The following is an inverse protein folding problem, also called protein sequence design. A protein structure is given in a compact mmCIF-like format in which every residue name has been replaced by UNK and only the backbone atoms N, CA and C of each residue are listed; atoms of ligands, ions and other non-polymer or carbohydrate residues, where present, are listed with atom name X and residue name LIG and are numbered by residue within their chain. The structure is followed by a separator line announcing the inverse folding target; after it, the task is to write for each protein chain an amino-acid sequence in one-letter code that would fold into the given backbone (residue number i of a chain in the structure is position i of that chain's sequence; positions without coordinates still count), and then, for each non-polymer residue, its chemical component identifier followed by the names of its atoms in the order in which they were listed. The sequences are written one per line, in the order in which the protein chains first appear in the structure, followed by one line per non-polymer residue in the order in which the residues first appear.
data_IF_661185966418
#
_entry.id   IF_661185966418
#
_cell.length_a   1.000
_cell.length_b   1.000
_cell.length_c   1.000
_cell.angle_alpha   90.00
_cell.angle_beta   90.00
_cell.angle_gamma   90.00
#
_symmetry.space_group_name_H-M   'P 1'
#
loop_
_entity.id
_entity.type
_entity.pdbx_description
1 polymer ?
#
# COMPACT_ATOMS: atom_id res chain seq x y z
N UNK A 1 5.65 -21.05 24.26
CA UNK A 1 6.81 -20.27 24.20
C UNK A 1 6.27 -18.84 23.87
N UNK A 2 6.88 -17.39 24.41
CA UNK A 2 6.48 -16.52 24.10
C UNK A 2 6.79 -15.85 22.52
N UNK A 3 6.05 -15.59 21.59
CA UNK A 3 6.20 -14.95 19.94
C UNK A 3 7.50 -14.41 20.12
N UNK A 4 8.58 -13.85 19.19
CA UNK A 4 9.76 -13.12 19.32
C UNK A 4 9.10 -11.48 18.98
N UNK A 5 9.43 -10.72 19.20
CA UNK A 5 9.17 -9.30 19.21
C UNK A 5 10.29 -8.24 19.08
N UNK A 6 10.63 -7.79 17.75
CA UNK A 6 9.98 -8.04 16.75
C UNK A 6 9.66 -9.50 16.20
N UNK A 7 8.92 -9.36 15.58
CA UNK A 7 9.33 -10.97 14.14
C UNK A 7 9.86 -11.05 13.47
N UNK A 8 10.36 -9.68 12.41
CA UNK A 8 11.45 -9.51 11.83
C UNK A 8 11.97 -8.46 12.29
N UNK A 9 13.62 -9.00 13.01
CA UNK A 9 14.07 -7.64 13.11
C UNK A 9 14.37 -6.74 12.67
N UNK A 10 14.87 -5.24 12.81
CA UNK A 10 15.95 -4.29 11.73
C UNK A 10 14.94 -3.57 11.29
N UNK A 11 15.05 -2.95 10.02
CA UNK A 11 14.13 -1.58 9.53
C UNK A 11 13.58 -1.98 8.82
N UNK A 12 11.88 -2.18 9.19
CA UNK A 12 10.91 -2.69 8.44
C UNK A 12 9.79 -1.82 8.51
N UNK A 13 9.95 -0.84 7.99
CA UNK A 13 8.86 -0.38 8.18
C UNK A 13 7.25 -0.30 7.34
N UNK A 14 6.48 0.29 7.50
CA UNK A 14 5.14 0.24 6.71
C UNK A 14 4.61 -1.34 6.32
N UNK A 15 4.65 -2.17 6.87
CA UNK A 15 4.40 -3.89 6.19
C UNK A 15 3.08 -4.01 5.74
N UNK A 16 2.82 -4.78 4.71
CA UNK A 16 1.89 -4.62 4.11
C UNK A 16 1.70 -6.66 4.34
N UNK A 17 0.32 -7.65 4.21
CA UNK A 17 0.80 -8.66 4.50
C UNK A 17 -0.77 -9.46 3.51
N UNK A 18 -0.24 -10.05 2.92
CA UNK A 18 -0.98 -11.26 1.76
C UNK A 18 -1.69 -12.25 2.46
N UNK A 19 -2.15 -13.57 2.19
CA UNK A 19 -2.12 -14.59 2.43
C UNK A 19 -2.56 -15.58 1.14
N UNK A 20 -1.89 -16.71 1.25
CA UNK A 20 -1.91 -17.39 -0.14
C UNK A 20 -2.39 -18.98 0.35
N UNK A 21 -3.42 -19.33 0.28
CA UNK A 21 -3.29 -20.77 1.08
C UNK A 21 -2.63 -21.00 2.31
N UNK A 22 -2.18 -21.75 2.62
CA UNK A 22 -0.75 -21.59 4.00
C UNK A 22 0.45 -20.46 4.26
N UNK A 23 0.39 -19.90 2.72
CA UNK A 23 2.02 -19.25 3.18
C UNK A 23 0.93 -17.39 2.86
N UNK A 24 1.97 -16.93 3.82
CA UNK A 24 1.62 -15.31 3.93
C UNK A 24 3.05 -14.60 3.80
N UNK A 25 2.49 -13.46 3.28
CA UNK A 25 4.06 -12.69 2.56
C UNK A 25 3.89 -11.42 3.35
N UNK A 26 4.90 -11.17 3.36
CA UNK A 26 5.14 -9.38 4.04
C UNK A 26 6.08 -8.49 2.98
N UNK A 27 5.34 -7.27 2.62
CA UNK A 27 6.16 -6.48 1.76
C UNK A 27 6.94 -5.37 2.36
N UNK A 28 7.62 -4.51 2.87
CA UNK A 28 7.68 -3.63 3.55
C UNK A 28 8.74 -2.25 2.75
N UNK A 29 8.30 -0.99 3.01
CA UNK A 29 9.15 0.39 2.90
C UNK A 29 10.77 -0.02 2.62
N UNK A 30 11.23 0.73 1.83
CA UNK A 30 12.47 0.98 1.60
C UNK A 30 13.34 2.47 1.87
N UNK A 31 12.78 3.30 1.34
CA UNK A 31 12.99 4.41 1.04
C UNK A 31 13.89 4.54 -0.07
N UNK A 32 14.91 5.13 0.25
CA UNK A 32 16.52 5.24 -0.77
C UNK A 32 16.95 3.96 -1.10
N UNK A 33 16.60 3.04 0.19
CA UNK A 33 17.63 1.61 -0.10
C UNK A 33 17.01 0.91 -1.17
N UNK A 34 18.17 0.09 -1.40
CA UNK A 34 18.26 -0.69 -2.51
C UNK A 34 19.23 -2.32 -2.34
N UNK A 35 18.48 -3.07 -2.83
CA UNK A 35 17.19 -3.73 -3.61
C UNK A 35 16.19 -3.03 -2.54
N UNK A 36 15.04 -2.84 -3.31
CA UNK A 36 13.92 -2.15 -2.59
C UNK A 36 12.52 -3.05 -2.44
N UNK A 37 11.84 -2.75 -1.44
CA UNK A 37 10.38 -4.07 -1.31
C UNK A 37 10.92 -4.92 -1.06
N UNK A 38 11.55 -5.46 0.39
CA UNK A 38 12.03 -6.81 0.58
C UNK A 38 10.79 -7.59 0.62
N UNK A 39 10.88 -8.90 0.19
CA UNK A 39 9.08 -9.71 0.72
C UNK A 39 9.91 -10.83 1.37
N UNK A 40 9.40 -11.01 2.19
CA UNK A 40 9.31 -11.84 3.58
C UNK A 40 8.37 -13.27 3.65
N UNK A 41 8.80 -14.63 3.60
CA UNK A 41 7.83 -15.62 3.53
C UNK A 41 7.10 -15.57 4.99
N UNK A 42 6.65 -16.98 5.46
CA UNK A 42 5.86 -17.48 6.50
C UNK A 42 4.64 -18.65 5.93
N UNK A 43 4.78 -19.54 6.94
CA UNK A 43 3.51 -20.46 7.14
C UNK A 43 3.00 -20.72 8.39
N UNK A 44 3.67 -19.20 9.40
CA UNK A 44 3.22 -19.99 10.58
C UNK A 44 3.21 -18.15 11.61
N UNK A 45 3.28 -17.30 10.60
CA UNK A 45 3.32 -16.23 10.83
C UNK A 45 4.70 -15.76 12.64
N UNK A 46 5.63 -16.72 12.65
CA UNK A 46 6.22 -16.45 13.65
C UNK A 46 8.10 -16.75 13.07
N UNK A 47 7.72 -17.66 11.99
CA UNK A 47 9.19 -17.57 11.71
C UNK A 47 9.17 -17.45 9.97
N UNK A 48 10.27 -16.18 9.85
CA UNK A 48 10.06 -15.05 8.38
C UNK A 48 11.66 -15.14 7.82
N UNK A 49 11.59 -15.51 6.32
CA UNK A 49 12.74 -15.92 5.69
C UNK A 49 12.23 -14.55 4.50
N UNK A 50 13.24 -14.09 4.13
CA UNK A 50 13.61 -12.60 3.19
C UNK A 50 13.99 -13.71 1.61
N UNK A 51 13.08 -13.94 0.91
CA UNK A 51 12.84 -14.44 -0.43
C UNK A 51 12.77 -13.78 -1.73
N UNK A 52 13.03 -12.14 -1.78
CA UNK A 52 13.29 -11.60 -2.61
C UNK A 52 12.85 -10.16 -2.60
N UNK A 53 13.00 -9.50 -3.77
CA UNK A 53 12.90 -8.02 -3.27
C UNK A 53 12.05 -7.77 -4.48
N UNK A 54 11.05 -6.72 -4.67
CA UNK A 54 9.94 -6.06 -5.52
C UNK A 54 11.05 -5.71 -7.09
N UNK A 55 11.94 -3.96 -6.42
CA UNK A 55 12.67 -3.80 -6.81
C UNK A 55 14.47 -4.23 -6.79
N UNK A 56 14.66 -4.38 -7.61
CA UNK A 56 16.20 -5.01 -7.67
C UNK A 56 17.34 -5.12 -9.12
N UNK A 57 16.65 -3.98 -9.84
CA UNK A 57 16.64 -3.95 -11.38
C UNK A 57 16.89 -2.16 -11.62
N UNK A 58 17.60 -1.55 -12.45
CA UNK A 58 17.69 0.05 -12.53
C UNK A 58 16.47 0.19 -13.39
N UNK A 59 15.94 1.40 -12.98
CA UNK A 59 14.69 1.54 -14.00
C UNK A 59 13.04 1.06 -12.94
N UNK A 60 13.43 0.36 -12.22
CA UNK A 60 12.17 0.28 -11.62
C UNK A 60 11.88 1.34 -10.46
N UNK A 61 13.41 1.89 -10.32
CA UNK A 61 12.74 3.04 -9.08
C UNK A 61 13.76 4.22 -9.72
N UNK A 62 13.31 5.20 -9.68
CA UNK A 62 14.36 6.43 -10.09
C UNK A 62 15.66 6.70 -9.63
N UNK A 63 16.07 5.59 -8.63
CA UNK A 63 17.68 5.84 -7.82
C UNK A 63 17.65 6.49 -7.84
N UNK A 64 19.55 6.71 -7.86
CA UNK A 64 20.28 7.42 -7.66
C UNK A 64 19.87 9.28 -7.71
N UNK A 65 20.28 9.95 -6.67
CA UNK A 65 19.54 11.72 -6.64
C UNK A 65 18.36 11.67 -6.52
N UNK A 66 17.67 10.61 -5.24
CA UNK A 66 16.44 11.03 -5.41
C UNK A 66 16.81 11.36 -3.69
N UNK A 67 16.40 12.53 -3.39
CA UNK A 67 16.66 13.14 -1.87
C UNK A 67 16.04 12.69 -0.88
N UNK A 68 16.51 12.00 0.30
CA UNK A 68 16.21 11.22 1.82
C UNK A 68 15.10 12.20 2.15
N UNK A 69 14.24 11.90 2.70
CA UNK A 69 13.84 10.35 2.93
C UNK A 69 12.79 10.31 1.41
N UNK A 70 13.04 10.01 0.47
CA UNK A 70 12.43 9.54 -0.85
C UNK A 70 12.33 8.10 -1.28
N UNK A 71 12.31 7.75 -2.64
CA UNK A 71 12.31 6.33 -3.03
C UNK A 71 10.41 5.61 -2.49
N UNK A 72 11.24 4.76 -2.07
CA UNK A 72 10.09 3.45 -1.65
C UNK A 72 9.65 3.51 -0.14
N UNK A 73 8.00 4.46 -0.60
CA UNK A 73 6.72 4.98 0.88
C UNK A 73 5.79 3.55 0.53
N UNK A 74 5.62 3.36 1.85
CA UNK A 74 4.74 2.23 1.93
C UNK A 74 3.84 1.59 1.09
N UNK A 75 4.29 0.40 0.85
CA UNK A 75 3.95 -0.68 -0.23
C UNK A 75 2.85 -1.52 -0.05
N UNK A 76 2.15 -1.80 -0.79
CA UNK A 76 0.77 -2.97 -0.23
C UNK A 76 0.95 -4.35 -1.16
N UNK A 77 0.98 -5.41 -0.56
CA UNK A 77 0.80 -6.31 -1.44
C UNK A 77 -0.41 -6.86 -1.35
N UNK A 78 -1.38 -7.74 -2.97
CA UNK A 78 -1.81 -8.26 -2.86
C UNK A 78 -1.64 -9.74 -3.80
N UNK A 79 -2.79 -10.28 -3.81
CA UNK A 79 -3.26 -11.54 -4.60
C UNK A 79 -3.98 -12.11 -5.34
N UNK A 80 -4.20 -11.97 -6.63
CA UNK A 80 -5.09 -12.34 -7.12
C UNK A 80 -5.34 -13.45 -8.51
N UNK A 81 -5.81 -14.22 -8.74
CA UNK A 81 -6.05 -14.87 -9.83
C UNK A 81 -3.98 -15.53 -10.74
N UNK A 82 -3.87 -15.96 -9.46
CA UNK A 82 -2.56 -16.40 -9.56
C UNK A 82 -1.10 -15.60 -9.71
N UNK A 83 -1.91 -14.08 -9.60
CA UNK A 83 -0.77 -12.53 -9.68
C UNK A 83 -0.51 -12.22 -8.43
N UNK A 84 0.70 -11.85 -8.36
CA UNK A 84 0.73 -10.99 -7.21
C UNK A 84 1.14 -9.73 -7.84
N UNK A 85 0.38 -8.53 -6.46
CA UNK A 85 0.43 -7.24 -7.16
C UNK A 85 0.81 -6.10 -5.77
N UNK A 86 2.46 -5.71 -6.15
CA UNK A 86 2.57 -4.51 -5.33
C UNK A 86 1.98 -3.12 -5.75
N UNK A 87 1.71 -2.41 -4.90
CA UNK A 87 1.18 -0.82 -5.45
C UNK A 87 2.64 0.00 -4.46
N UNK A 88 2.83 0.91 -4.54
CA UNK A 88 4.13 1.71 -3.76
C UNK A 88 4.26 3.02 -4.32
N UNK A 89 4.26 4.28 -3.34
CA UNK A 89 4.64 5.42 -3.83
C UNK A 89 6.54 5.34 -3.93
N UNK A 90 6.94 5.49 -5.34
CA UNK A 90 8.64 6.12 -5.72
C UNK A 90 8.27 8.23 -5.12
N UNK A 91 8.42 8.18 -4.22
CA UNK A 91 8.74 9.38 -3.77
C UNK A 91 9.59 10.31 -4.29
N UNK A 92 9.57 11.47 -4.59
CA UNK A 92 10.32 12.04 -5.27
C UNK A 92 10.83 11.41 -6.88
N UNK A 93 10.64 10.62 -7.09
CA UNK A 93 10.86 9.62 -7.88
C UNK A 93 9.97 9.34 -9.54
N UNK A 94 9.25 7.94 -9.52
CA UNK A 94 7.98 7.99 -10.30
C UNK A 94 7.14 8.07 -10.27
N UNK A 95 6.48 8.18 -8.30
CA UNK A 95 4.98 8.69 -8.36
C UNK A 95 4.47 7.40 -7.93
N UNK A 96 3.30 6.54 -8.14
CA UNK A 96 2.63 6.00 -7.60
C UNK A 96 2.58 4.55 -8.94
N UNK A 97 3.33 3.52 -8.35
CA UNK A 97 3.86 2.09 -9.36
C UNK A 97 3.24 0.80 -8.87
N UNK A 98 2.78 0.29 -9.86
CA UNK A 98 2.20 -1.18 -10.18
C UNK A 98 3.05 -1.91 -10.98
N UNK A 99 3.14 -2.98 -9.87
CA UNK A 99 4.45 -3.83 -9.66
C UNK A 99 3.69 -5.80 -9.82
N UNK A 100 3.80 -6.40 -10.76
CA UNK A 100 3.30 -7.77 -10.95
C UNK A 100 4.63 -8.64 -11.40
N UNK A 101 3.74 -10.46 -10.56
CA UNK A 101 4.59 -11.20 -10.22
C UNK A 101 3.95 -12.44 -10.41
N UNK A 102 3.77 -13.56 -11.06
CA UNK A 102 3.34 -14.38 -10.32
C UNK A 102 4.19 -15.55 -9.19
N UNK A 103 5.35 -14.92 -9.18
CA UNK A 103 6.05 -15.64 -8.00
C UNK A 103 6.31 -14.55 -7.13
N UNK A 104 6.41 -14.50 -5.83
CA UNK A 104 6.77 -13.39 -5.14
C UNK A 104 7.76 -13.26 -4.49
N UNK A 105 9.06 -14.28 -4.72
CA UNK A 105 10.31 -14.15 -5.20
C UNK A 105 10.64 -13.53 -6.10
N UNK A 106 10.35 -13.00 -7.25
CA UNK A 106 9.89 -12.72 -8.32
C UNK A 106 10.46 -13.79 -9.68
N UNK A 107 11.13 -13.25 -10.92
CA UNK A 107 11.31 -11.58 -11.24
C UNK A 107 9.72 -10.81 -11.25
N UNK A 108 9.78 -9.32 -10.40
CA UNK A 108 8.62 -9.03 -10.93
C UNK A 108 8.48 -7.84 -12.12
N UNK A 109 7.74 -7.42 -12.44
CA UNK A 109 7.60 -6.05 -13.63
C UNK A 109 8.73 -5.01 -13.28
N UNK A 110 8.60 -4.27 -14.27
CA UNK A 110 9.25 -3.05 -14.39
C UNK A 110 9.09 -1.80 -14.01
N UNK A 111 7.52 -1.97 -13.31
CA UNK A 111 6.63 -1.42 -12.69
C UNK A 111 5.41 -0.40 -13.58
N UNK A 112 4.30 -0.61 -13.41
CA UNK A 112 3.61 0.57 -14.40
C UNK A 112 3.37 1.84 -13.66
N UNK A 113 3.86 3.19 -14.19
CA UNK A 113 3.35 4.55 -13.60
C UNK A 113 1.52 4.54 -13.44
N UNK A 114 0.73 4.45 -12.05
CA UNK A 114 -0.65 5.22 -12.20
C UNK A 114 -0.34 6.83 -12.26
N UNK A 115 -1.36 7.28 -12.91
CA UNK A 115 -1.11 8.23 -13.25
C UNK A 115 -2.07 9.38 -12.10
N UNK A 116 -1.87 9.08 -10.91
CA UNK A 116 -2.55 9.97 -9.52
C UNK A 116 -1.21 10.16 -8.65
N UNK A 117 -1.94 11.14 -7.70
CA UNK A 117 -0.95 11.68 -6.90
C UNK A 117 -1.52 10.90 -5.36
N UNK A 118 -1.25 11.65 -4.63
CA UNK A 118 -1.08 10.68 -3.12
C UNK A 118 0.37 9.35 -2.96
N UNK A 119 -0.18 9.53 -1.78
CA UNK A 119 0.78 8.57 -1.07
C UNK A 119 0.24 7.09 -0.65
N UNK A 120 0.67 6.04 -0.53
CA UNK A 120 0.54 4.81 0.48
C UNK A 120 -0.88 4.31 -0.32
N UNK A 121 -0.46 3.94 -1.79
CA UNK A 121 -1.03 3.29 -2.49
C UNK A 121 -1.59 1.83 -2.02
N UNK A 122 -3.27 1.61 -2.35
CA UNK A 122 -3.63 0.05 -2.21
C UNK A 122 -4.63 -0.39 -3.11
N UNK A 123 -4.75 -1.55 -3.11
CA UNK A 123 -5.56 -2.17 -4.24
C UNK A 123 -6.32 -2.78 -3.49
N UNK A 124 -7.64 -2.56 -4.04
CA UNK A 124 -8.88 -3.53 -3.43
C UNK A 124 -10.07 -4.08 -5.01
N UNK A 125 -10.66 -5.41 -5.24
CA UNK A 125 -11.50 -5.71 -6.15
C UNK A 125 -12.66 -5.73 -5.47
N UNK A 126 -13.82 -5.15 -6.14
CA UNK A 126 -14.63 -5.99 -6.28
C UNK A 126 -15.39 -7.44 -6.98
N UNK A 127 -16.70 -7.68 -6.35
CA UNK A 127 -17.22 -9.21 -6.67
C UNK A 127 -17.10 -9.03 -8.31
N UNK A 128 -17.55 -8.00 -8.60
CA UNK A 128 -17.30 -8.16 -10.41
C UNK A 128 -16.58 -7.85 -10.78
N UNK A 129 -14.52 -7.93 -10.32
CA UNK A 129 -13.37 -7.73 -10.78
C UNK A 129 -12.88 -6.50 -10.85
N UNK A 130 -14.01 -5.19 -10.74
CA UNK A 130 -13.27 -4.09 -10.89
C UNK A 130 -12.25 -3.71 -9.72
N UNK A 131 -11.45 -2.98 -10.36
CA UNK A 131 -10.05 -2.87 -9.60
C UNK A 131 -10.02 -1.05 -8.66
N UNK A 132 -9.96 -1.23 -7.56
CA UNK A 132 -10.11 0.63 -6.79
C UNK A 132 -8.27 0.58 -5.96
N UNK A 133 -8.19 1.72 -6.45
CA UNK A 133 -7.10 2.30 -5.91
C UNK A 133 -7.46 3.38 -4.83
N UNK A 134 -6.76 3.30 -3.76
CA UNK A 134 -7.17 3.87 -2.36
C UNK A 134 -5.41 4.47 -2.36
N UNK A 135 -5.77 5.79 -1.87
CA UNK A 135 -4.44 6.74 -1.47
C UNK A 135 -4.70 7.35 -0.63
N UNK A 136 -3.64 8.10 -0.11
CA UNK A 136 -3.34 9.06 1.11
C UNK A 136 -3.19 10.50 0.39
N UNK A 137 -3.84 11.29 0.99
CA UNK A 137 -2.63 12.99 0.79
C UNK A 137 -3.13 13.78 -0.31
N UNK A 138 -4.49 13.02 -1.33
CA UNK A 138 -4.36 13.57 -2.78
C UNK A 138 -5.61 14.74 -2.49
N UNK A 139 -5.28 15.97 -3.10
CA UNK A 139 -5.84 17.18 -2.92
C UNK A 139 -7.01 17.00 -3.71
N UNK A 140 -8.12 16.81 -3.22
CA UNK A 140 -9.53 17.02 -3.91
C UNK A 140 -10.36 18.32 -3.19
N UNK A 141 -9.27 19.47 -3.60
CA UNK A 141 -9.91 20.80 -2.82
C UNK A 141 -10.17 20.85 -1.24
N UNK A 142 -9.98 22.26 -0.82
CA UNK A 142 -10.03 22.35 0.60
C UNK A 142 -11.26 22.57 1.44
N UNK A 143 -11.09 21.01 2.00
CA UNK A 143 -12.16 21.15 3.51
C UNK A 143 -11.26 21.98 4.31
N UNK A 144 -12.18 22.74 5.21
CA UNK A 144 -12.37 23.78 6.08
C UNK A 144 -11.81 22.99 7.41
N UNK A 145 -10.75 23.29 7.90
CA UNK A 145 -10.35 22.71 9.24
C UNK A 145 -8.66 21.55 8.51
N UNK A 146 -8.95 21.47 7.93
CA UNK A 146 -7.76 20.41 7.03
C UNK A 146 -6.62 20.60 6.42
N UNK A 147 -6.03 21.41 6.23
CA UNK A 147 -4.97 22.44 5.79
C UNK A 147 -3.74 21.57 5.48
N UNK A 148 -3.45 20.58 3.92
CA UNK A 148 -2.36 20.04 3.64
C UNK A 148 -2.82 18.29 3.85
N UNK A 149 -3.85 17.92 4.78
CA UNK A 149 -3.75 16.57 4.57
C UNK A 149 -5.62 16.29 4.50
N UNK A 150 -5.76 15.65 3.45
CA UNK A 150 -6.75 15.47 2.87
C UNK A 150 -7.78 14.08 3.29
N UNK A 151 -6.96 13.50 3.98
CA UNK A 151 -7.77 11.38 4.23
C UNK A 151 -7.59 10.96 3.10
N UNK A 152 -8.32 10.12 3.09
CA UNK A 152 -8.20 8.86 1.85
C UNK A 152 -8.75 8.73 0.77
N UNK A 153 -8.35 8.98 -0.32
CA UNK A 153 -9.49 9.02 -1.71
C UNK A 153 -9.26 7.81 -2.11
N UNK A 154 -10.19 7.22 -3.27
CA UNK A 154 -10.04 6.50 -4.48
C UNK A 154 -10.81 6.63 -5.44
N UNK A 155 -9.91 5.83 -6.72
CA UNK A 155 -10.33 5.99 -7.96
C UNK A 155 -10.22 4.48 -8.29
N UNK A 156 -11.39 4.15 -9.41
CA UNK A 156 -11.25 3.26 -10.28
C UNK A 156 -10.04 3.01 -11.31
N UNK A 157 -9.21 2.13 -11.40
CA UNK A 157 -8.28 1.91 -12.55
C UNK A 157 -8.35 0.41 -13.28
N UNK A 158 -7.90 0.42 -14.38
CA UNK A 158 -7.31 -0.49 -15.02
C UNK A 158 -5.90 -0.85 -14.41
N UNK A 159 -6.09 -1.86 -13.65
CA UNK A 159 -4.48 -2.45 -12.96
C UNK A 159 -4.04 -3.58 -14.11
N UNK A 160 -4.20 -3.78 -15.27
CA UNK A 160 -3.33 -4.28 -16.57
C UNK A 160 -2.34 -3.05 -16.81
N UNK A 161 -2.95 -1.51 -17.60
CA UNK A 161 -2.33 -0.70 -18.21
C UNK A 161 -2.25 0.45 -17.09
N UNK A 162 -2.38 1.02 -16.12
CA UNK A 162 -2.07 1.78 -14.59
C UNK A 162 -3.25 2.73 -15.29
N UNK A 163 -4.12 2.77 -15.99
CA UNK A 163 -4.95 4.24 -16.65
C UNK A 163 -6.01 4.50 -15.16
N UNK A 164 -6.49 5.46 -14.95
CA UNK A 164 -7.19 6.01 -14.07
C UNK A 164 -8.74 6.26 -15.30
N UNK A 165 -9.42 5.30 -14.63
CA UNK A 165 -10.82 5.27 -15.11
C UNK A 165 -12.33 6.45 -14.59
N UNK A 166 -12.13 6.81 -13.77
CA UNK A 166 -13.03 8.00 -13.39
C UNK A 166 -12.04 9.06 -12.44
N UNK A 167 -12.79 10.29 -11.85
CA UNK A 167 -12.28 11.13 -11.25
C UNK A 167 -12.32 10.10 -10.10
N UNK A 168 -11.01 11.05 -8.81
CA UNK A 168 -11.00 10.55 -7.64
C UNK A 168 -11.93 10.79 -6.47
N UNK A 169 -12.34 10.25 -5.98
CA UNK A 169 -13.62 10.46 -4.88
C UNK A 169 -12.80 10.31 -3.31
N UNK A 170 -13.14 11.04 -2.80
CA UNK A 170 -12.85 11.02 -1.29
C UNK A 170 -13.85 9.93 -0.36
N UNK A 171 -12.93 8.82 0.29
CA UNK A 171 -13.48 8.21 0.86
C UNK A 171 -13.65 7.73 2.32
N UNK A 172 -12.28 8.19 3.12
CA UNK A 172 -12.41 8.70 4.39
C UNK A 172 -11.58 10.22 4.91
N UNK A 173 -12.14 10.80 6.29
CA UNK A 173 -11.36 11.91 6.55
C UNK A 173 -10.59 11.93 7.39
N UNK A 174 -10.47 10.08 8.44
CA UNK A 174 -10.27 10.03 9.06
C UNK A 174 -11.09 9.82 10.79
N UNK A 175 -10.01 9.27 11.93
CA UNK A 175 -11.04 9.69 13.29
C UNK A 175 -11.18 10.46 13.72
N UNK A 176 -10.08 11.83 13.04
CA UNK A 176 -10.14 13.18 14.09
C UNK A 176 -8.72 13.47 14.39
N UNK A 177 -7.95 12.11 14.12
CA UNK A 177 -6.43 12.89 14.59
C UNK A 177 -5.82 13.07 13.25
N UNK A 178 -4.59 13.39 13.30
CA UNK A 178 -3.60 14.12 12.10
C UNK A 178 -3.18 12.92 11.23
N UNK A 179 -2.85 13.33 9.65
CA UNK A 179 -2.56 12.75 9.10
C UNK A 179 -3.73 10.93 8.47
N UNK A 180 -4.59 10.64 8.25
CA UNK A 180 -5.15 9.51 7.87
C UNK A 180 -4.63 9.11 6.45
N UNK A 181 -3.25 7.79 6.57
CA UNK A 181 -2.72 7.77 5.64
C UNK A 181 -2.87 5.98 5.80
N UNK A 182 -1.82 5.37 4.73
CA UNK A 182 -1.68 3.65 4.48
C UNK A 182 -2.72 3.50 4.43
N UNK A 183 -3.63 3.37 3.99
CA UNK A 183 -4.81 2.89 3.76
C UNK A 183 -4.92 0.97 3.31
N UNK A 184 -5.62 0.54 3.85
CA UNK A 184 -6.07 -1.14 3.35
C UNK A 184 -7.54 -1.75 3.26
N UNK A 185 -7.75 -1.60 2.15
CA UNK A 185 -9.29 -1.85 2.47
C UNK A 185 -9.47 -3.21 2.11
N UNK A 186 -10.37 -3.88 2.89
CA UNK A 186 -10.57 -5.23 2.65
C UNK A 186 -12.25 -6.01 2.70
N UNK A 187 -12.44 -6.99 1.95
CA UNK A 187 -13.83 -7.50 1.95
C UNK A 187 -13.79 -9.16 2.88
N UNK A 188 -14.57 -8.80 3.78
CA UNK A 188 -14.97 -9.73 4.92
C UNK A 188 -15.76 -10.15 5.29
N UNK A 189 -16.90 -11.15 4.65
CA UNK A 189 -18.35 -11.36 4.63
C UNK A 189 -19.07 -10.36 4.31
N UNK A 190 -20.15 -9.91 4.91
CA UNK A 190 -20.86 -8.65 4.65
C UNK A 190 -20.16 -7.46 4.68
N UNK A 191 -19.05 -6.86 5.20
CA UNK A 191 -18.38 -5.75 5.06
C UNK A 191 -17.70 -5.29 4.49
N UNK A 192 -17.01 -4.28 3.73
CA UNK A 192 -15.55 -3.35 3.77
C UNK A 192 -15.02 -3.12 5.00
N UNK A 193 -13.75 -2.92 5.08
CA UNK A 193 -13.08 -2.33 6.43
C UNK A 193 -12.06 -1.86 5.65
N UNK A 194 -11.49 -0.49 6.09
CA UNK A 194 -10.81 0.29 6.18
C UNK A 194 -9.95 0.57 6.82
N UNK A 195 -8.73 -0.12 6.87
CA UNK A 195 -7.64 0.47 8.00
C UNK A 195 -6.94 1.12 7.85
N UNK A 196 -6.60 2.31 8.64
CA UNK A 196 -5.88 3.60 8.22
C UNK A 196 -4.69 3.83 9.54
N UNK A 197 -3.36 4.29 8.90
CA UNK A 197 -2.54 4.76 9.99
C UNK A 197 -3.05 6.16 10.49
N UNK A 198 -3.07 7.17 11.64
CA UNK A 198 -3.20 7.82 11.77
C UNK A 198 -2.10 8.39 12.88
N UNK A 199 -2.19 10.10 13.51
CA UNK A 199 -1.31 10.61 13.68
C UNK A 199 -0.13 10.88 14.10
N UNK A 200 0.15 10.58 12.47
CA UNK A 200 1.71 10.90 12.10
C UNK A 200 2.77 10.12 12.58
N UNK A 201 3.98 10.00 11.74
CA UNK A 201 4.93 9.13 12.45
C UNK A 201 5.56 9.61 13.57
N UNK A 202 4.85 9.96 15.17
CA UNK A 202 5.39 10.34 16.22
C UNK A 202 4.46 9.35 17.15
N UNK A 203 4.60 10.14 18.15
CA UNK A 203 4.03 9.02 19.52
C UNK A 203 2.71 8.91 19.72
N UNK A 204 1.82 10.21 18.68
CA UNK A 204 0.39 9.85 18.62
C UNK A 204 -0.15 8.86 17.75
N UNK A 205 1.22 8.21 16.84
CA UNK A 205 0.70 7.11 15.92
C UNK A 205 -0.44 6.42 16.94
N UNK A 206 -1.33 5.89 15.63
CA UNK A 206 -2.46 4.79 15.78
C UNK A 206 -2.93 4.54 14.66
N UNK A 207 -4.04 2.72 14.85
CA UNK A 207 -4.46 2.54 13.69
C UNK A 207 -6.04 2.86 14.06
N UNK A 208 -6.50 3.21 12.94
CA UNK A 208 -7.84 3.22 12.79
C UNK A 208 -8.40 2.46 12.05
N UNK A 209 -9.70 1.61 12.63
CA UNK A 209 -10.24 0.90 11.25
C UNK A 209 -12.02 1.43 11.19
N UNK A 210 -12.25 1.82 9.60
CA UNK A 210 -14.07 1.98 9.20
C UNK A 210 -14.43 0.48 9.19
N UNK A 211 -15.83 0.54 8.97
CA UNK A 211 -16.53 -0.83 8.44
C UNK A 211 -17.84 -0.12 7.78
N UNK A 212 -17.87 -0.62 6.93
CA UNK A 212 -19.35 -0.30 5.85
C UNK A 212 -20.05 -1.90 5.21
N UNK A 213 -21.33 -2.14 5.30
CA UNK A 213 -21.79 -2.83 3.66
C UNK A 213 -21.56 -1.91 2.74
N UNK A 214 -20.91 -0.81 2.11
CA UNK A 214 -20.40 -0.19 0.73
C UNK A 214 -19.20 0.22 0.75
N UNK A 215 -18.47 0.13 0.35
CA UNK A 215 -17.05 0.07 0.14
C UNK A 215 -16.86 1.78 -0.71
N UNK A 216 -18.07 2.03 -0.98
CA UNK A 216 -18.09 3.60 -1.55
C UNK A 216 -18.69 4.83 -0.35
N UNK A 217 -19.04 4.10 0.71
CA UNK A 217 -19.25 4.89 1.92
C UNK A 217 -18.37 5.29 2.99
N UNK A 218 -18.40 6.84 2.95
CA UNK A 218 -17.67 7.25 4.27
C UNK A 218 -17.91 6.48 5.12
N UNK A 219 -17.40 6.19 6.11
CA UNK A 219 -17.57 5.54 7.39
C UNK A 219 -17.95 6.59 8.25
#
# INVERSE_FOLDING_TARGET
MARPNPIIPGFNPDPSIVRVGDDYYIVNSTFEYLPGLPIYHSRDLDNWALIGHVANRPGQFKGAGVKPPGGAWAPTIRYRDGIFYVVVTDFFGRGNLLFTAENPAGPWSDGIELAIGGIDPDLAWDEDGTCYLSVSGLSLGSHEGFEGHNGISQVRINHITGEVLEEPRHLWQGSGLMFAEGPHLYHIGDYWYLLTAEGGTDRGHAVSIGRSTDRKSTV
#
